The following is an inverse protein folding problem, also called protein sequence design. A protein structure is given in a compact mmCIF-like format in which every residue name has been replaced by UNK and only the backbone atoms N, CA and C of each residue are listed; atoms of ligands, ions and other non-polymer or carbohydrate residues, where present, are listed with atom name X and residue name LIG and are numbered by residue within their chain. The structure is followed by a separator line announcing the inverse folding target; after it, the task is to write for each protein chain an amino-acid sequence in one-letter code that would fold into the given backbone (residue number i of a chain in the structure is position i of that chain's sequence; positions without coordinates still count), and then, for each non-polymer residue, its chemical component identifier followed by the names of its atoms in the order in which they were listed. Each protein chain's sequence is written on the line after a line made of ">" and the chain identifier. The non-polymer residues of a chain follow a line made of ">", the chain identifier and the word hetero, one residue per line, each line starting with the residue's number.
data_IF_761203083649
#
_entry.id   IF_761203083649
#
_cell.length_a   1.000
_cell.length_b   1.000
_cell.length_c   1.000
_cell.angle_alpha   90.00
_cell.angle_beta   90.00
_cell.angle_gamma   90.00
#
_symmetry.space_group_name_H-M   'P 1'
#
loop_
_entity.id
_entity.type
_entity.pdbx_description
1 polymer ?
#
# COMPACT_ATOMS: atom_id res chain seq x y z
N UNK A 1 -21.37 19.84 -3.98
CA UNK A 1 -22.23 19.62 -2.84
C UNK A 1 -21.63 20.88 -1.51
N UNK A 2 -21.66 22.33 -2.29
CA UNK A 2 -21.98 23.68 -1.69
C UNK A 2 -20.51 24.19 -0.86
N UNK A 3 -19.40 23.63 -0.93
CA UNK A 3 -17.88 24.18 0.03
C UNK A 3 -17.52 25.60 -0.58
N UNK A 4 -16.59 25.99 -0.20
CA UNK A 4 -16.49 27.25 -0.70
C UNK A 4 -14.80 27.14 -0.28
N UNK A 5 -13.90 26.90 -1.97
CA UNK A 5 -12.67 26.53 -2.00
C UNK A 5 -12.06 27.61 -2.87
N UNK A 6 -11.01 28.08 -2.77
CA UNK A 6 -9.66 28.74 -3.79
C UNK A 6 -8.66 28.36 -3.87
N UNK A 7 -8.02 28.17 -5.01
CA UNK A 7 -6.78 27.72 -5.51
C UNK A 7 -6.00 29.12 -5.42
N UNK A 8 -4.73 29.14 -4.32
CA UNK A 8 -4.28 30.57 -4.04
C UNK A 8 -2.92 30.46 -4.93
N UNK A 9 -2.18 29.31 -5.68
CA UNK A 9 -1.38 29.04 -6.56
C UNK A 9 -1.67 28.47 -7.76
N UNK A 10 -1.58 27.48 -8.19
CA UNK A 10 -2.24 26.47 -9.58
C UNK A 10 -3.32 26.03 -9.19
N UNK A 11 -4.32 25.97 -10.32
CA UNK A 11 -6.10 25.63 -10.28
C UNK A 11 -5.63 24.18 -10.34
N UNK A 12 -6.31 23.35 -9.37
CA UNK A 12 -6.08 22.03 -8.86
C UNK A 12 -5.57 21.10 -8.08
N UNK A 13 -4.47 22.44 -7.50
CA UNK A 13 -3.46 21.88 -6.43
C UNK A 13 -3.27 22.95 -4.89
N UNK A 14 -3.10 22.33 -4.35
CA UNK A 14 -2.73 23.10 -2.73
C UNK A 14 -1.50 24.00 -3.20
N UNK A 15 -1.73 25.22 -2.28
CA UNK A 15 -2.11 25.76 -1.54
C UNK A 15 -4.08 25.80 -1.79
N UNK A 16 -4.54 25.65 -0.79
CA UNK A 16 -6.23 25.95 -1.10
C UNK A 16 -6.45 26.74 0.39
N UNK A 17 -7.33 27.89 0.25
CA UNK A 17 -8.09 28.30 0.67
C UNK A 17 -9.20 27.88 0.76
N UNK A 18 -9.63 27.95 2.06
CA UNK A 18 -10.98 26.95 2.40
C UNK A 18 -11.99 27.63 3.64
N UNK A 19 -12.96 28.19 3.10
CA UNK A 19 -13.96 28.99 4.16
C UNK A 19 -14.69 28.35 4.68
N UNK A 20 -14.84 28.17 5.71
CA UNK A 20 -16.04 27.44 6.31
C UNK A 20 -17.62 27.69 6.74
N UNK A 21 -18.09 27.01 6.37
CA UNK A 21 -19.70 26.73 5.86
C UNK A 21 -20.89 25.55 6.13
N UNK A 22 -21.74 25.75 6.36
CA UNK A 22 -22.64 24.51 6.13
C UNK A 22 -22.28 24.20 4.81
N UNK A 23 -22.34 22.51 5.05
CA UNK A 23 -22.35 22.16 3.80
C UNK A 23 -23.38 21.42 3.27
N UNK A 24 -24.21 21.47 2.05
CA UNK A 24 -25.42 21.18 1.45
C UNK A 24 -25.68 19.27 1.39
N UNK A 25 -24.68 19.61 0.68
CA UNK A 25 -24.67 17.48 0.60
C UNK A 25 -25.10 17.66 -0.50
N UNK A 26 -25.78 16.35 -0.85
CA UNK A 26 -26.93 16.56 -2.06
C UNK A 26 -26.07 14.99 -2.80
N UNK A 27 -26.01 15.38 -4.28
CA UNK A 27 -25.50 14.20 -4.97
C UNK A 27 -24.25 14.26 -6.16
N UNK A 28 -23.27 13.59 -6.01
CA UNK A 28 -21.70 14.31 -6.67
C UNK A 28 -21.51 12.62 -7.37
N UNK A 29 -20.69 12.84 -8.30
CA UNK A 29 -20.17 12.08 -9.44
C UNK A 29 -18.62 11.74 -9.59
N UNK A 30 -18.01 11.19 -8.55
CA UNK A 30 -16.42 10.77 -8.55
C UNK A 30 -15.99 9.50 -9.88
N UNK A 31 -14.82 9.51 -10.19
CA UNK A 31 -13.87 8.90 -10.72
C UNK A 31 -13.72 7.45 -9.99
N UNK A 32 -14.03 6.44 -10.18
CA UNK A 32 -13.15 4.84 -9.23
C UNK A 32 -12.06 4.69 -9.73
N UNK A 33 -11.64 5.06 -10.74
CA UNK A 33 -9.89 4.94 -10.76
C UNK A 33 -8.74 6.06 -10.81
N UNK A 34 -9.34 7.07 -10.00
CA UNK A 34 -8.19 7.75 -9.75
C UNK A 34 -7.49 7.78 -8.06
N UNK A 35 -8.40 8.14 -7.10
CA UNK A 35 -8.18 7.77 -5.98
C UNK A 35 -9.06 7.26 -4.78
N UNK A 36 -9.12 6.12 -4.40
CA UNK A 36 -10.06 5.58 -3.19
C UNK A 36 -10.31 7.22 -2.19
N UNK A 37 -9.11 7.96 -2.04
CA UNK A 37 -9.13 8.71 -0.98
C UNK A 37 -10.23 9.76 -1.15
N UNK A 38 -10.52 10.44 -2.20
CA UNK A 38 -11.44 11.01 -2.40
C UNK A 38 -12.98 10.76 -2.46
N UNK A 39 -13.45 9.20 -2.41
CA UNK A 39 -14.48 9.09 -1.70
C UNK A 39 -14.53 8.69 -0.52
N UNK A 40 -13.61 8.12 0.08
CA UNK A 40 -13.60 8.06 1.68
C UNK A 40 -13.53 9.27 2.51
N UNK A 41 -12.98 10.28 2.04
CA UNK A 41 -13.05 11.83 2.47
C UNK A 41 -14.27 12.38 2.42
N UNK A 42 -15.38 12.29 0.76
CA UNK A 42 -16.63 12.40 0.65
C UNK A 42 -17.19 11.67 1.67
N UNK A 43 -17.35 10.47 2.31
CA UNK A 43 -18.22 9.68 2.95
C UNK A 43 -17.72 10.51 4.26
N UNK A 44 -16.61 10.28 4.89
CA UNK A 44 -16.29 10.31 6.09
C UNK A 44 -17.11 12.08 6.61
N UNK A 45 -17.44 12.94 5.79
CA UNK A 45 -17.43 14.31 5.91
C UNK A 45 -19.65 14.42 5.73
N UNK A 46 -20.03 13.14 4.76
CA UNK A 46 -21.06 13.35 4.48
C UNK A 46 -21.86 13.53 5.55
N UNK A 47 -22.28 12.32 6.59
CA UNK A 47 -22.78 12.68 7.55
C UNK A 47 -22.88 13.87 7.86
N UNK A 48 -22.23 15.04 8.24
CA UNK A 48 -22.61 16.21 8.72
C UNK A 48 -22.95 16.91 7.84
N UNK A 49 -23.76 16.82 6.74
CA UNK A 49 -23.97 17.47 5.62
C UNK A 49 -25.70 17.63 6.18
N UNK A 50 -26.05 18.99 5.15
CA UNK A 50 -27.78 19.19 5.98
C UNK A 50 -28.85 17.88 4.82
N UNK A 51 -28.56 17.58 3.39
CA UNK A 51 -28.91 16.42 2.95
C UNK A 51 -28.36 15.17 3.00
N UNK A 52 -27.00 15.02 3.74
CA UNK A 52 -25.92 13.87 3.63
C UNK A 52 -25.46 13.99 1.87
N UNK A 53 -24.95 12.37 1.66
CA UNK A 53 -24.38 12.44 0.17
C UNK A 53 -24.74 11.07 -0.42
N UNK A 54 -25.32 11.20 -1.44
CA UNK A 54 -25.42 10.34 -2.45
C UNK A 54 -24.11 10.65 -3.34
N UNK A 55 -22.90 9.51 -3.24
CA UNK A 55 -22.20 9.43 -4.00
C UNK A 55 -22.18 8.66 -5.18
N UNK A 56 -22.29 8.60 -6.70
CA UNK A 56 -22.22 7.85 -7.41
C UNK A 56 -20.28 7.74 -8.00
N UNK A 57 -20.30 6.52 -8.27
CA UNK A 57 -19.02 5.87 -8.99
C UNK A 57 -19.03 5.66 -10.28
N UNK A 58 -18.59 6.82 -10.99
CA UNK A 58 -18.57 6.04 -12.60
C UNK A 58 -17.79 5.27 -13.24
N UNK A 59 -16.66 4.70 -12.68
CA UNK A 59 -15.94 3.54 -13.48
C UNK A 59 -15.35 2.49 -12.54
N UNK A 60 -14.37 2.02 -13.08
CA UNK A 60 -14.65 0.58 -11.94
C UNK A 60 -13.63 1.42 -9.86
N UNK A 61 -14.15 0.43 -9.29
CA UNK A 61 -13.29 0.97 -8.37
C UNK A 61 -11.76 0.41 -7.90
N UNK A 62 -11.05 1.18 -8.13
CA UNK A 62 -9.88 0.96 -7.56
C UNK A 62 -9.07 0.86 -6.38
N UNK A 63 -8.56 0.27 -5.52
CA UNK A 63 -8.53 0.33 -3.94
C UNK A 63 -9.42 0.29 -3.44
N UNK A 64 -10.71 -0.86 -3.63
CA UNK A 64 -11.76 -0.80 -2.50
C UNK A 64 -11.74 -0.85 -1.52
N UNK A 65 -11.09 -2.24 -1.14
CA UNK A 65 -10.68 -2.18 0.08
C UNK A 65 -10.63 -1.15 1.15
N UNK A 66 -9.94 0.18 0.84
CA UNK A 66 -10.04 0.77 1.45
C UNK A 66 -10.89 2.17 1.95
N UNK A 67 -12.11 2.19 0.61
CA UNK A 67 -13.57 2.41 0.85
C UNK A 67 -14.35 1.58 1.59
N UNK A 68 -14.00 -0.02 2.07
CA UNK A 68 -14.83 -0.58 2.74
C UNK A 68 -14.35 -0.62 4.14
N UNK A 69 -12.66 -0.31 4.64
CA UNK A 69 -11.89 0.34 5.73
C UNK A 69 -13.33 1.32 6.18
N UNK A 70 -13.01 2.46 5.46
CA UNK A 70 -13.59 3.57 5.82
C UNK A 70 -15.23 3.61 6.20
N UNK A 71 -15.86 2.53 5.05
CA UNK A 71 -17.67 1.92 5.56
C UNK A 71 -17.11 1.43 7.14
N UNK A 72 -17.07 0.52 7.62
CA UNK A 72 -16.37 -0.57 8.53
C UNK A 72 -15.96 0.65 9.83
N UNK A 73 -15.17 1.06 9.12
CA UNK A 73 -14.77 2.66 10.70
C UNK A 73 -16.16 3.05 10.59
N UNK A 74 -16.80 3.84 9.74
CA UNK A 74 -17.93 5.12 10.17
C UNK A 74 -19.04 4.11 10.73
N UNK A 75 -19.53 2.73 10.57
CA UNK A 75 -20.36 1.99 11.15
C UNK A 75 -19.59 1.81 12.34
N UNK A 76 -18.21 1.32 12.90
CA UNK A 76 -18.34 1.63 14.34
C UNK A 76 -18.38 2.76 15.06
N UNK A 77 -18.18 3.96 14.66
CA UNK A 77 -18.32 5.28 15.05
C UNK A 77 -19.85 5.61 14.86
N UNK A 78 -20.79 4.81 14.50
CA UNK A 78 -22.74 4.59 15.01
C UNK A 78 -22.99 5.49 13.69
N UNK A 79 -22.04 5.44 12.51
CA UNK A 79 -22.96 5.73 11.43
C UNK A 79 -23.57 4.99 10.47
N UNK A 80 -24.91 4.64 10.03
CA UNK A 80 -25.42 4.18 8.48
C UNK A 80 -25.15 4.02 7.27
N UNK A 81 -24.98 3.47 6.55
CA UNK A 81 -24.60 3.61 5.17
C UNK A 81 -25.38 2.52 4.31
N UNK A 82 -25.64 3.18 2.74
CA UNK A 82 -26.00 1.93 1.92
C UNK A 82 -25.32 1.96 1.07
N UNK A 83 -24.39 0.83 0.92
CA UNK A 83 -23.49 0.78 -0.75
C UNK A 83 -23.95 -0.63 -1.68
N UNK A 84 -24.55 -0.20 -2.71
CA UNK A 84 -24.66 -0.78 -4.27
C UNK A 84 -24.16 -0.17 -5.33
N UNK A 85 -23.51 -1.38 -5.53
CA UNK A 85 -22.96 -1.48 -6.83
C UNK A 85 -21.99 -0.49 -6.65
N UNK A 86 -22.03 0.70 -7.78
CA UNK A 86 -21.01 2.39 -7.38
C UNK A 86 -22.03 3.51 -6.98
N UNK A 87 -22.89 3.25 -6.10
CA UNK A 87 -23.67 3.77 -5.12
C UNK A 87 -23.37 3.97 -3.93
N UNK A 88 -23.39 5.08 -3.60
CA UNK A 88 -22.74 4.80 -2.17
C UNK A 88 -23.78 6.19 -1.31
N UNK A 89 -24.70 5.89 -0.52
CA UNK A 89 -25.88 6.77 0.16
C UNK A 89 -25.74 6.71 1.51
N UNK A 90 -25.43 7.71 1.97
CA UNK A 90 -25.56 8.54 3.55
C UNK A 90 -26.38 9.33 3.75
N UNK A 91 -26.58 9.14 5.27
CA UNK A 91 -27.91 10.39 5.31
C UNK A 91 -27.40 10.96 6.49
N UNK A 92 -27.50 12.18 7.02
CA UNK A 92 -27.36 13.19 7.99
C UNK A 92 -27.48 12.43 9.14
N UNK A 93 -26.05 12.21 10.05
CA UNK A 93 -26.31 11.44 11.67
C UNK A 93 -25.16 12.09 12.22
N UNK A 94 -24.60 11.44 13.38
CA UNK A 94 -23.67 12.15 14.14
C UNK A 94 -23.15 11.01 14.78
N UNK A 95 -21.74 11.22 14.17
CA UNK A 95 -20.67 9.96 15.03
C UNK A 95 -20.76 9.79 16.95
N UNK A 96 -20.59 8.91 16.91
CA UNK A 96 -20.29 8.04 18.27
C UNK A 96 -18.83 8.02 18.88
N UNK A 97 -18.17 8.90 20.06
CA UNK A 97 -17.02 8.41 20.40
C UNK A 97 -17.03 7.08 20.60
N UNK A 98 -15.97 6.29 20.50
CA UNK A 98 -15.79 5.27 20.63
C UNK A 98 -14.34 4.53 21.06
N UNK A 99 -13.72 4.17 22.30
CA UNK A 99 -12.54 3.64 22.30
C UNK A 99 -12.08 2.82 21.64
N UNK A 100 -11.22 3.06 20.80
CA UNK A 100 -10.22 2.88 18.93
C UNK A 100 -8.76 2.70 19.26
N UNK A 101 -8.33 1.22 19.75
CA UNK A 101 -7.00 1.32 19.10
C UNK A 101 -6.35 0.63 17.60
N UNK A 102 -5.59 1.88 16.98
CA UNK A 102 -5.05 1.60 15.60
C UNK A 102 -4.45 0.52 15.55
N UNK A 103 -4.35 -0.45 14.33
CA UNK A 103 -4.23 -1.71 14.84
C UNK A 103 -2.75 -1.58 13.60
N UNK A 104 -2.01 -2.35 13.91
CA UNK A 104 -0.63 -1.83 12.91
C UNK A 104 -0.89 -2.00 11.22
N UNK A 105 0.19 -1.53 10.65
CA UNK A 105 0.00 -1.42 9.31
C UNK A 105 0.21 -2.52 8.66
N UNK A 106 -0.70 -2.97 8.21
CA UNK A 106 -0.16 -4.51 7.07
C UNK A 106 0.58 -4.10 6.04
N UNK A 107 0.14 -3.26 5.29
CA UNK A 107 1.66 -3.04 3.79
C UNK A 107 2.65 -2.70 4.60
N UNK A 108 3.13 -2.26 5.79
CA UNK A 108 4.26 -2.17 6.69
C UNK A 108 4.89 -3.58 7.06
N UNK A 109 3.97 -4.10 7.45
CA UNK A 109 4.13 -6.01 7.72
C UNK A 109 4.74 -6.71 6.68
N UNK A 110 4.69 -6.12 4.98
CA UNK A 110 4.94 -7.13 4.31
C UNK A 110 6.51 -6.55 3.65
N UNK A 111 7.60 -5.83 4.28
CA UNK A 111 8.42 -5.77 4.54
C UNK A 111 9.24 -7.00 5.22
N UNK A 112 8.82 -7.11 6.35
CA UNK A 112 9.37 -7.89 6.96
C UNK A 112 8.88 -9.77 6.58
N UNK A 113 7.65 -9.85 5.77
CA UNK A 113 7.31 -11.09 5.29
C UNK A 113 8.57 -11.24 4.31
N UNK A 114 8.61 -10.47 2.87
CA UNK A 114 9.55 -10.22 2.40
C UNK A 114 10.75 -10.72 3.06
N UNK A 115 11.70 -10.02 4.08
CA UNK A 115 13.18 -10.38 4.31
C UNK A 115 12.79 -11.96 5.61
N UNK A 116 11.80 -12.60 5.89
CA UNK A 116 11.02 -13.90 6.17
C UNK A 116 11.23 -14.96 5.23
N UNK A 117 10.76 -14.50 3.64
CA UNK A 117 10.94 -15.24 2.85
C UNK A 117 12.31 -15.29 1.95
N UNK A 118 13.06 -14.64 2.10
CA UNK A 118 14.74 -14.87 1.75
C UNK A 118 15.46 -15.60 3.00
N UNK A 119 14.67 -15.47 4.09
CA UNK A 119 15.85 -16.13 4.96
C UNK A 119 15.36 -17.17 5.75
N UNK A 120 15.64 -18.56 5.32
CA UNK A 120 15.26 -20.17 5.57
C UNK A 120 14.91 -20.39 7.10
N UNK A 121 15.86 -19.69 8.14
CA UNK A 121 15.64 -19.92 9.47
C UNK A 121 14.85 -18.50 10.73
N UNK A 122 14.18 -17.49 9.43
CA UNK A 122 13.59 -16.81 10.02
C UNK A 122 12.31 -16.43 10.73
N UNK A 123 12.14 -16.21 12.04
CA UNK A 123 11.08 -15.94 12.74
C UNK A 123 11.16 -14.63 13.21
N UNK A 124 9.83 -14.26 12.75
CA UNK A 124 9.80 -12.77 13.67
C UNK A 124 8.14 -12.61 14.15
N UNK A 125 7.90 -12.29 14.80
CA UNK A 125 6.84 -11.85 15.79
C UNK A 125 6.84 -10.03 15.43
N UNK A 126 5.08 -10.17 14.73
CA UNK A 126 4.64 -8.84 14.36
C UNK A 126 3.47 -8.40 15.34
N UNK A 127 3.94 -7.06 15.97
CA UNK A 127 2.56 -7.23 17.22
C UNK A 127 1.59 -6.23 16.53
N UNK A 128 0.18 -6.11 16.95
CA UNK A 128 -1.08 -5.05 16.56
C UNK A 128 -1.43 -5.54 15.52
N UNK A 129 -0.76 -6.42 14.85
CA UNK A 129 -1.94 -7.01 13.49
C UNK A 129 -2.81 -8.02 14.17
N UNK A 130 -4.28 -7.90 13.24
CA UNK A 130 -5.28 -8.77 13.98
C UNK A 130 -5.56 -9.75 12.73
N UNK A 131 -6.68 -10.80 12.87
CA UNK A 131 -6.58 -11.94 12.19
C UNK A 131 -8.16 -11.04 11.15
N UNK A 132 -9.08 -10.39 11.74
CA UNK A 132 -10.30 -10.09 11.03
C UNK A 132 -10.01 -8.60 10.93
N UNK A 133 -8.99 -8.31 9.89
CA UNK A 133 -8.70 -7.10 9.83
C UNK A 133 -9.61 -6.04 8.94
N UNK A 134 -9.63 -5.02 8.55
CA UNK A 134 -10.16 -4.16 7.72
C UNK A 134 -9.41 -3.81 6.48
N UNK A 135 -7.94 -3.94 6.81
CA UNK A 135 -7.35 -3.18 5.94
C UNK A 135 -7.48 -4.54 4.80
N UNK A 136 -7.07 -4.09 3.64
CA UNK A 136 -7.29 -4.93 2.31
C UNK A 136 -6.12 -5.70 2.01
N UNK A 137 -4.79 -5.23 2.91
CA UNK A 137 -3.76 -5.60 2.70
C UNK A 137 -3.00 -6.28 3.49
N UNK A 138 -3.95 -6.86 4.77
CA UNK A 138 -4.10 -8.37 5.36
C UNK A 138 -3.67 -9.37 4.09
N UNK A 139 -4.51 -9.28 3.80
CA UNK A 139 -4.34 -10.33 2.23
C UNK A 139 -3.12 -11.04 1.81
N UNK A 140 -2.15 -10.13 2.11
CA UNK A 140 -0.68 -10.80 2.18
C UNK A 140 -0.31 -12.20 2.53
N UNK A 141 -1.32 -12.47 3.83
CA UNK A 141 -1.08 -13.52 4.74
C UNK A 141 -1.60 -14.48 3.54
N UNK A 142 -1.83 -14.72 2.95
CA UNK A 142 -2.67 -15.23 1.53
C UNK A 142 -1.48 -15.68 0.80
N UNK A 143 -1.13 -14.53 0.16
CA UNK A 143 -0.32 -14.30 -0.85
C UNK A 143 1.11 -14.91 -0.74
N UNK A 144 1.71 -14.44 0.82
CA UNK A 144 3.05 -15.09 1.02
C UNK A 144 3.23 -16.84 1.43
N UNK A 145 2.07 -17.06 1.84
CA UNK A 145 1.76 -19.03 1.47
C UNK A 145 2.90 -19.26 0.70
N UNK A 146 2.27 -18.29 -0.69
CA UNK A 146 2.87 -19.00 -2.03
C UNK A 146 4.47 -18.64 -2.29
N UNK A 147 4.85 -17.29 -1.17
CA UNK A 147 5.86 -17.51 -1.54
C UNK A 147 6.67 -18.05 -0.64
N UNK A 148 6.09 -18.91 0.32
CA UNK A 148 6.94 -19.77 1.07
C UNK A 148 6.82 -19.44 2.77
N UNK A 149 5.88 -18.50 3.06
CA UNK A 149 6.04 -17.52 4.51
C UNK A 149 5.02 -18.60 5.21
N UNK A 150 4.48 -19.12 6.16
CA UNK A 150 4.00 -19.09 7.47
C UNK A 150 3.42 -17.95 8.12
N UNK A 151 2.27 -18.17 8.36
CA UNK A 151 1.52 -16.97 9.23
C UNK A 151 0.78 -17.72 10.37
N UNK A 152 1.18 -17.49 11.77
CA UNK A 152 0.44 -17.75 12.67
C UNK A 152 -0.17 -16.78 13.56
N UNK A 153 -1.37 -16.42 13.92
CA UNK A 153 -2.21 -15.91 14.88
C UNK A 153 -1.88 -15.82 16.25
N UNK A 154 -1.59 -14.78 17.10
CA UNK A 154 -1.50 -15.10 18.12
C UNK A 154 -2.06 -13.70 19.24
N UNK A 155 -2.85 -13.62 20.28
CA UNK A 155 -3.05 -13.09 20.90
C UNK A 155 -3.15 -11.80 20.69
N UNK A 156 -1.70 -11.11 20.21
CA UNK A 156 -1.46 -9.64 20.32
C UNK A 156 -0.59 -9.46 19.42
N UNK A 157 -1.08 -10.34 17.91
CA UNK A 157 -0.56 -10.07 16.49
C UNK A 157 -0.25 -11.12 15.57
N UNK A 158 1.02 -11.51 15.00
CA UNK A 158 1.15 -12.77 14.08
C UNK A 158 2.81 -13.45 14.64
N UNK A 159 3.03 -14.24 14.23
CA UNK A 159 4.48 -14.87 14.12
C UNK A 159 4.41 -15.01 12.91
N UNK A 160 5.43 -14.97 11.78
CA UNK A 160 5.79 -15.13 10.42
C UNK A 160 7.11 -16.44 10.35
N UNK A 161 6.92 -17.22 9.72
CA UNK A 161 7.91 -18.13 9.62
C UNK A 161 8.59 -18.32 8.10
N UNK A 162 9.65 -18.83 8.10
CA UNK A 162 10.16 -19.34 6.10
C UNK A 162 9.38 -20.68 6.50
N UNK A 163 8.13 -20.84 5.33
CA UNK A 163 7.55 -22.41 5.19
C UNK A 163 7.84 -22.81 3.91
N UNK A 164 8.59 -24.10 3.80
CA UNK A 164 8.27 -24.68 2.26
C UNK A 164 9.02 -23.65 1.33
N UNK A 165 8.91 -24.10 0.14
CA UNK A 165 9.36 -23.65 -1.36
C UNK A 165 8.38 -22.55 -1.96
N UNK A 166 8.98 -21.52 -2.41
CA UNK A 166 7.90 -20.72 -3.46
C UNK A 166 7.49 -21.50 -4.52
N UNK A 167 6.24 -20.91 -5.00
CA UNK A 167 5.49 -21.65 -5.86
C UNK A 167 6.92 -20.91 -7.77
N UNK A 168 6.14 -21.69 -8.31
CA UNK A 168 7.03 -21.73 -9.85
C UNK A 168 7.26 -20.26 -10.56
N UNK A 169 5.79 -19.79 -10.53
CA UNK A 169 5.17 -18.26 -11.23
C UNK A 169 4.10 -18.06 -10.82
N UNK A 170 4.30 -16.49 -9.90
CA UNK A 170 3.38 -15.76 -9.60
C UNK A 170 2.62 -14.88 -10.67
N UNK A 171 1.31 -15.03 -9.87
CA UNK A 171 0.35 -14.62 -10.78
C UNK A 171 -0.89 -13.53 -9.61
N UNK A 172 -0.92 -12.28 -9.91
CA UNK A 172 -2.06 -11.23 -8.58
C UNK A 172 -2.41 -10.44 -9.17
N UNK A 173 -3.85 -9.93 -8.98
CA UNK A 173 -4.31 -8.96 -9.48
C UNK A 173 -3.82 -8.00 -8.47
N UNK A 174 -3.40 -6.91 -8.54
CA UNK A 174 -3.19 -6.04 -7.46
C UNK A 174 -4.48 -5.20 -7.46
N UNK A 175 -5.28 -4.90 -7.81
CA UNK A 175 -6.23 -3.24 -7.60
C UNK A 175 -6.99 -3.54 -5.91
N UNK A 176 -6.76 -4.33 -5.88
CA UNK A 176 -7.05 -4.15 -4.21
C UNK A 176 -6.06 -4.11 -3.41
N UNK A 177 -4.91 -4.52 -3.48
CA UNK A 177 -3.84 -4.10 -2.49
C UNK A 177 -2.59 -3.73 -3.48
N UNK A 178 -2.91 -2.32 -3.91
CA UNK A 178 -1.80 -1.79 -4.90
C UNK A 178 -0.47 -1.52 -4.27
N UNK A 179 -0.84 -1.28 -2.82
CA UNK A 179 0.33 -0.91 -1.85
C UNK A 179 1.15 -1.63 -1.75
N UNK A 180 0.83 -2.97 -1.95
CA UNK A 180 1.67 -4.40 -1.59
C UNK A 180 2.85 -4.65 -2.97
N UNK A 181 2.28 -4.08 -4.20
CA UNK A 181 3.34 -4.56 -5.16
C UNK A 181 4.40 -4.47 -5.42
N UNK A 182 5.03 -3.13 -5.00
CA UNK A 182 6.65 -3.03 -4.84
C UNK A 182 7.17 -4.13 -3.87
N UNK A 183 6.58 -4.41 -2.44
CA UNK A 183 7.59 -5.63 -1.81
C UNK A 183 7.00 -7.00 -2.71
N UNK A 184 5.46 -6.85 -3.10
CA UNK A 184 6.13 -8.23 -4.07
C UNK A 184 6.94 -8.79 -5.15
N UNK A 185 7.00 -7.37 -6.09
CA UNK A 185 7.38 -7.53 -6.97
C UNK A 185 9.42 -7.83 -6.91
N UNK A 186 9.52 -6.77 -5.99
CA UNK A 186 11.43 -7.18 -4.93
C UNK A 186 11.06 -8.95 -4.90
N UNK A 187 10.44 -9.12 -3.64
CA UNK A 187 10.42 -10.37 -3.16
C UNK A 187 10.37 -11.27 -4.46
N UNK A 188 9.73 -11.26 -5.23
CA UNK A 188 9.31 -12.33 -6.35
C UNK A 188 11.19 -12.71 -7.59
N UNK A 189 11.49 -11.08 -7.70
CA UNK A 189 12.59 -11.54 -8.26
C UNK A 189 13.66 -11.71 -7.22
N UNK A 190 13.87 -11.55 -6.12
CA UNK A 190 14.66 -12.14 -5.01
C UNK A 190 14.57 -13.42 -4.88
N UNK A 191 13.61 -14.43 -4.82
CA UNK A 191 13.35 -15.57 -4.48
C UNK A 191 13.60 -16.53 -6.02
N UNK A 192 13.80 -15.71 -7.02
CA UNK A 192 14.03 -16.16 -8.63
C UNK A 192 12.73 -16.68 -9.07
N UNK A 193 11.25 -16.01 -8.78
CA UNK A 193 9.90 -16.42 -9.01
C UNK A 193 9.42 -15.62 -9.77
N UNK A 194 9.27 -16.11 -11.33
CA UNK A 194 9.02 -15.27 -12.71
C UNK A 194 7.14 -14.96 -11.71
N UNK A 195 6.97 -13.79 -12.60
CA UNK A 195 5.60 -13.36 -12.63
C UNK A 195 4.73 -12.17 -13.56
N UNK A 196 3.72 -12.40 -13.36
CA UNK A 196 2.71 -11.46 -14.07
C UNK A 196 1.88 -10.82 -12.96
N UNK A 197 1.58 -9.27 -12.84
CA UNK A 197 1.07 -8.36 -11.72
C UNK A 197 -0.21 -7.57 -13.22
N UNK A 198 -0.99 -7.64 -12.90
CA UNK A 198 -2.37 -6.89 -12.92
C UNK A 198 -2.76 -5.93 -12.01
N UNK A 199 -3.54 -5.04 -12.68
CA UNK A 199 -4.46 -4.35 -11.79
C UNK A 199 -3.58 -2.76 -11.05
N UNK A 200 -2.22 -2.94 -11.96
CA UNK A 200 -1.40 -1.83 -11.09
C UNK A 200 -0.91 -0.50 -11.80
N UNK A 201 -2.14 -0.21 -12.64
CA UNK A 201 -2.42 1.04 -13.36
C UNK A 201 -2.50 2.47 -12.56
N UNK A 202 -3.12 2.14 -11.46
CA UNK A 202 -2.76 3.30 -10.26
C UNK A 202 -1.55 3.16 -9.57
N UNK A 203 -0.60 2.64 -9.71
CA UNK A 203 0.69 3.00 -9.21
C UNK A 203 1.89 4.36 -10.10
N UNK A 204 1.25 4.43 -11.27
CA UNK A 204 2.03 5.37 -12.35
C UNK A 204 1.67 6.82 -11.19
N UNK A 205 0.61 7.07 -10.93
CA UNK A 205 0.08 8.70 -10.57
C UNK A 205 0.22 8.62 -8.64
N UNK A 206 0.99 7.89 -8.19
CA UNK A 206 0.78 7.64 -6.40
C UNK A 206 2.55 8.71 -6.11
N UNK A 207 3.16 8.67 -5.10
CA UNK A 207 4.10 9.42 -5.02
C UNK A 207 5.06 9.63 -6.39
N UNK A 208 5.48 8.72 -6.87
CA UNK A 208 6.44 8.28 -7.97
C UNK A 208 5.78 7.70 -9.23
N UNK A 209 6.31 7.30 -9.94
CA UNK A 209 5.73 6.47 -11.15
C UNK A 209 6.76 4.67 -10.73
N UNK A 210 5.77 4.52 -9.55
CA UNK A 210 6.42 3.30 -8.86
C UNK A 210 6.94 2.39 -10.05
N UNK A 211 5.77 2.25 -11.08
CA UNK A 211 6.01 1.20 -12.05
C UNK A 211 7.85 1.40 -12.81
N UNK A 212 8.00 2.57 -13.49
CA UNK A 212 9.33 3.10 -13.78
C UNK A 212 10.41 3.41 -13.04
N UNK A 213 9.87 3.17 -11.75
CA UNK A 213 11.24 3.06 -10.70
C UNK A 213 11.31 1.37 -10.27
N UNK A 214 10.21 0.80 -10.04
CA UNK A 214 10.58 -0.09 -9.70
C UNK A 214 11.52 -1.40 -11.13
N UNK A 215 11.09 -0.67 -12.00
CA UNK A 215 11.67 -1.12 -13.67
C UNK A 215 13.78 -0.83 -13.59
N UNK A 216 13.74 -0.10 -13.19
CA UNK A 216 14.89 0.73 -12.88
C UNK A 216 16.22 0.66 -11.80
N UNK A 217 15.42 0.38 -10.57
CA UNK A 217 16.32 0.10 -9.37
C UNK A 217 16.40 -1.61 -9.25
N UNK A 218 15.46 -2.46 -10.09
CA UNK A 218 15.62 -3.84 -9.77
C UNK A 218 16.43 -4.43 -11.26
N UNK A 219 16.52 -3.04 -12.29
CA UNK A 219 17.52 -3.70 -13.23
C UNK A 219 19.42 -3.16 -12.92
N UNK A 220 19.07 -2.71 -11.86
CA UNK A 220 20.57 -2.10 -11.03
C UNK A 220 20.97 -3.35 -10.52
N UNK A 221 19.94 -4.12 -9.78
CA UNK A 221 20.16 -5.67 -9.29
C UNK A 221 20.18 -6.79 -10.32
N UNK A 222 20.24 -6.43 -11.56
CA UNK A 222 20.35 -7.53 -12.71
C UNK A 222 19.15 -8.07 -12.93
N UNK A 223 17.84 -7.69 -12.64
CA UNK A 223 16.02 -7.77 -12.73
C UNK A 223 15.51 -7.10 -13.29
N UNK A 224 15.39 -7.79 -15.09
CA UNK A 224 14.96 -6.92 -16.25
C UNK A 224 13.19 -7.43 -16.40
N UNK A 225 12.35 -6.31 -15.18
CA UNK A 225 10.93 -6.17 -15.45
C UNK A 225 10.69 -5.92 -16.73
N UNK A 226 9.20 -5.95 -17.12
CA UNK A 226 8.92 -5.74 -18.25
C UNK A 226 7.20 -5.13 -17.96
N UNK A 227 6.76 -4.34 -19.12
CA UNK A 227 5.62 -3.82 -18.97
C UNK A 227 4.98 -4.33 -20.45
N UNK A 228 4.17 -4.98 -20.41
CA UNK A 228 3.54 -5.78 -21.82
C UNK A 228 1.90 -5.32 -22.23
N UNK A 229 1.60 -4.45 -20.95
CA UNK A 229 0.24 -3.12 -21.04
C UNK A 229 0.29 -2.30 -20.06
N UNK A 230 -0.10 -1.22 -20.49
CA UNK A 230 -0.38 0.16 -19.67
C UNK A 230 -0.72 -0.38 -17.72
N UNK A 231 -1.34 -1.76 -18.02
CA UNK A 231 -2.06 -2.50 -16.50
C UNK A 231 -1.38 -3.32 -15.59
N UNK A 232 -0.24 -4.22 -16.78
CA UNK A 232 0.88 -5.33 -16.18
C UNK A 232 1.94 -4.87 -16.31
N UNK A 233 2.81 -5.61 -15.21
CA UNK A 233 4.02 -5.27 -14.53
C UNK A 233 4.92 -7.12 -15.11
N UNK A 234 5.34 -7.09 -15.39
CA UNK A 234 5.33 -8.93 -15.30
C UNK A 234 7.25 -9.01 -15.21
N UNK A 235 7.78 -10.11 -14.98
CA UNK A 235 9.13 -10.84 -15.10
C UNK A 235 9.25 -11.98 -14.99
N UNK A 236 10.19 -12.55 -16.33
CA UNK A 236 9.96 -13.66 -16.73
C UNK A 236 11.37 -14.38 -16.75
N UNK A 237 11.97 -13.90 -15.74
CA UNK A 237 13.17 -14.65 -15.47
C UNK A 237 14.85 -13.49 -16.39
N UNK A 238 14.84 -12.89 -17.38
CA UNK A 238 15.45 -12.08 -17.74
C UNK A 238 16.16 -11.36 -16.95
N UNK A 239 17.67 -11.59 -17.35
CA UNK A 239 18.95 -11.25 -16.44
C UNK A 239 19.52 -9.92 -16.89
N UNK A 240 20.14 -8.69 -16.31
CA UNK A 240 21.41 -8.46 -17.03
C UNK A 240 22.40 -8.56 -15.63
N UNK A 241 23.52 -7.34 -16.12
CA UNK A 241 24.60 -7.94 -15.06
C UNK A 241 24.07 -6.63 -14.15
N UNK A 242 24.59 -7.17 -12.88
CA UNK A 242 24.44 -6.09 -11.86
C UNK A 242 25.38 -5.17 -11.66
N UNK A 243 24.77 -4.07 -11.63
CA UNK A 243 25.59 -2.59 -11.58
C UNK A 243 26.38 -2.46 -10.24
N UNK A 244 28.00 -2.10 -10.38
CA UNK A 244 29.10 -2.28 -9.54
C UNK A 244 28.68 -1.41 -8.66
N UNK A 245 28.43 -1.22 -7.66
CA UNK A 245 28.67 -0.29 -6.22
C UNK A 245 26.72 0.40 -6.33
N UNK A 246 26.08 -0.26 -7.34
CA UNK A 246 24.48 0.29 -7.17
C UNK A 246 23.93 0.97 -6.19
N UNK A 247 23.59 2.29 -6.10
CA UNK A 247 22.93 3.21 -5.59
C UNK A 247 21.61 3.28 -5.92
N UNK A 248 20.59 2.89 -5.26
CA UNK A 248 19.15 2.99 -5.03
C UNK A 248 18.65 4.45 -5.02
N UNK A 249 17.61 4.53 -5.49
CA UNK A 249 16.63 5.58 -5.48
C UNK A 249 15.58 5.87 -5.27
N UNK A 250 15.27 6.42 -4.21
CA UNK A 250 13.89 6.41 -3.37
C UNK A 250 12.65 7.33 -4.15
N UNK A 251 13.03 7.95 -5.27
CA UNK A 251 12.09 8.94 -5.42
C UNK A 251 10.67 9.52 -4.70
N UNK A 252 11.59 10.09 -3.51
CA UNK A 252 10.88 10.90 -2.23
C UNK A 252 9.67 9.42 -2.36
N UNK A 253 9.19 8.17 -2.36
CA UNK A 253 8.38 7.37 -2.30
C UNK A 253 9.47 5.81 -1.08
N UNK A 254 8.55 6.14 0.01
CA UNK A 254 8.70 4.92 1.07
C UNK A 254 8.55 3.86 1.04
N UNK A 255 7.94 3.80 0.06
CA UNK A 255 7.69 2.04 -0.18
C UNK A 255 9.00 1.59 -1.27
N UNK A 256 9.41 2.24 -2.16
CA UNK A 256 10.63 2.03 -2.79
C UNK A 256 11.80 1.82 -1.76
N UNK A 257 11.97 2.62 -1.07
CA UNK A 257 13.18 2.46 0.39
C UNK A 257 12.73 1.24 0.80
N UNK A 258 11.75 0.73 1.25
CA UNK A 258 11.31 -0.12 2.54
C UNK A 258 11.43 -1.44 1.59
N UNK A 259 10.87 -1.70 0.13
CA UNK A 259 10.85 -2.76 -0.61
C UNK A 259 11.83 -3.41 -1.17
N UNK A 260 13.10 -2.49 -1.20
CA UNK A 260 14.26 -2.96 -1.81
C UNK A 260 15.35 -3.02 -0.85
N UNK A 261 14.84 -3.17 0.35
CA UNK A 261 16.10 -2.86 1.32
C UNK A 261 16.52 -4.57 2.05
N UNK A 262 15.28 -5.39 1.47
CA UNK A 262 15.50 -6.84 1.35
C UNK A 262 16.61 -7.10 0.66
N UNK A 263 17.00 -6.34 -0.30
CA UNK A 263 17.99 -7.26 -1.18
C UNK A 263 19.54 -7.12 -0.46
N UNK A 264 19.78 -6.24 0.84
CA UNK A 264 20.70 -5.92 1.23
C UNK A 264 20.76 -7.58 1.91
N UNK A 265 20.23 -8.77 2.10
CA UNK A 265 20.13 -10.19 2.38
C UNK A 265 20.69 -11.07 1.42
N UNK A 266 20.97 -10.28 0.23
CA UNK A 266 21.26 -11.26 -1.20
C UNK A 266 22.22 -10.68 -1.75
N UNK A 267 22.75 -9.61 -1.73
CA UNK A 267 23.92 -8.40 -2.33
C UNK A 267 24.49 -8.20 -1.06
N UNK A 268 24.69 -8.51 -0.07
CA UNK A 268 25.71 -8.24 1.03
C UNK A 268 25.48 -6.93 2.09
N UNK A 269 25.13 -5.89 0.63
CA UNK A 269 25.08 -4.67 1.18
C UNK A 269 24.28 -3.75 -0.08
N UNK A 270 23.54 -2.79 0.25
CA UNK A 270 23.04 -1.98 -0.31
C UNK A 270 23.08 -0.35 -0.14
N UNK A 271 23.24 0.30 -1.23
CA UNK A 271 23.65 2.18 -0.62
C UNK A 271 21.89 2.34 -1.42
N UNK A 272 21.75 3.57 -0.70
CA UNK A 272 20.17 3.85 -0.71
C UNK A 272 20.40 5.77 -0.95
N UNK A 273 20.30 6.10 -1.61
CA UNK A 273 19.69 7.69 -1.43
C UNK A 273 18.60 8.12 -0.44
N UNK A 274 18.32 9.20 0.11
CA UNK A 274 17.44 9.82 1.07
C UNK A 274 16.61 8.90 1.63
N UNK A 275 17.29 7.78 2.39
CA UNK A 275 16.82 7.33 3.38
C UNK A 275 15.37 7.68 4.46
N UNK A 276 15.37 8.64 4.63
CA UNK A 276 14.74 9.42 5.53
C UNK A 276 12.83 9.57 4.96
N UNK A 277 13.28 9.10 3.56
CA UNK A 277 11.61 8.84 3.21
C UNK A 277 10.99 8.38 3.69
N UNK A 278 11.18 7.38 4.63
CA UNK A 278 10.21 5.89 4.96
C UNK A 278 9.50 6.21 6.81
N UNK A 279 10.17 7.92 6.92
CA UNK A 279 9.36 8.59 7.72
C UNK A 279 8.04 8.82 7.58
N UNK A 280 7.71 8.71 6.17
CA UNK A 280 6.06 9.07 5.73
C UNK A 280 5.13 8.06 6.00
N UNK A 281 5.47 6.48 6.71
CA UNK A 281 4.72 5.72 7.17
C UNK A 281 5.28 4.93 8.28
N UNK A 282 6.39 5.06 7.78
CA UNK A 282 7.45 3.75 8.93
C UNK A 282 8.73 4.44 9.44
N UNK A 283 8.71 5.81 10.33
CA UNK A 283 9.13 6.56 10.93
C UNK A 283 10.97 5.59 11.98
N UNK A 284 9.95 4.78 12.29
CA UNK A 284 11.09 3.61 13.35
C UNK A 284 11.96 2.29 12.60
N UNK A 285 12.00 2.79 10.77
CA UNK A 285 11.73 1.40 9.96
C UNK A 285 13.08 0.84 10.55
N UNK A 286 14.57 1.84 9.89
CA UNK A 286 15.77 1.20 9.90
C UNK A 286 16.36 1.47 11.32
N UNK A 287 15.73 1.86 12.49
CA UNK A 287 16.00 1.12 14.06
C UNK A 287 15.27 0.12 14.14
N UNK A 288 14.56 -0.43 13.50
CA UNK A 288 13.96 -1.95 13.44
C UNK A 288 14.81 -2.82 12.81
N UNK A 289 15.33 -2.60 11.89
CA UNK A 289 16.35 -3.24 11.10
C UNK A 289 17.88 -3.55 11.71
N UNK A 290 18.08 -2.51 12.23
CA UNK A 290 19.13 -2.67 13.21
C UNK A 290 18.97 -3.47 14.35
N UNK A 291 18.10 -3.85 15.26
CA UNK A 291 17.48 -4.67 16.30
C UNK A 291 16.84 -6.05 15.25
N UNK A 292 16.87 -6.04 14.13
CA UNK A 292 16.29 -7.41 13.62
C UNK A 292 18.28 -7.87 12.77
N UNK A 293 19.05 -7.30 13.00
CA UNK A 293 20.84 -7.44 12.98
C UNK A 293 21.21 -7.00 11.43
N UNK A 294 20.32 -5.90 11.38
CA UNK A 294 21.51 -5.16 9.60
C UNK A 294 22.19 -4.27 10.53
N UNK A 295 23.53 -3.98 9.58
CA UNK A 295 24.23 -2.62 9.84
C UNK A 295 23.92 -1.76 8.80
N UNK A 296 23.26 -0.86 9.57
CA UNK A 296 22.50 0.70 8.78
C UNK A 296 23.67 1.81 9.33
N UNK A 297 24.12 2.19 8.11
CA UNK A 297 25.59 3.40 8.43
C UNK A 297 24.84 4.57 7.17
N UNK A 298 26.01 5.78 7.58
CA UNK A 298 25.69 7.21 6.58
C UNK A 298 26.63 6.62 5.93
N UNK A 299 27.07 7.19 4.24
CA UNK A 299 28.24 6.81 3.90
C UNK A 299 28.59 8.01 3.30
#
# INVERSE_FOLDING_TARGET
>A
IGADIEYLKNEGCPPLKIRGKRLQGGEVYVSGSVSSQFISALMMVAPTMENGLIINIRDEIISKPYISLTAKLMEEYGIHLKWEGNRIKIKPQSYKPVSFKVESDWSAASYWYEMVALCPDAEITLLGLKENSYQGDANLVNLFKDLGVSTEFVSNGVVIRKAGKPIKKFFHNFIYEPDLAQTFAATCCFLHVPFIFSGVQSLRIKETDRIEALKTELKKLGFVLRETDSEMLEWDGERCFVEENAVMDTYDDHRMAMSLSSAAILFKSLTMNDPHVVSKSYPNFWDDLRKAGFRIEEV
#
